data_IF_804092104561
#
_entry.id   IF_804092104561
#
_cell.length_a   1.000
_cell.length_b   1.000
_cell.length_c   1.000
_cell.angle_alpha   90.00
_cell.angle_beta   90.00
_cell.angle_gamma   90.00
#
_symmetry.space_group_name_H-M   'P 1'
#
loop_
_entity.id
_entity.type
_entity.pdbx_description
1 polymer ?
#
# COMPACT_ATOMS: atom_id res chain seq x y z
N UNK A 1 -11.35 5.63 18.00
CA UNK A 1 -10.84 5.30 18.93
C UNK A 1 -9.11 5.79 18.65
N UNK A 2 -8.47 6.27 19.59
CA UNK A 2 -6.97 5.97 19.72
C UNK A 2 -6.28 4.71 19.79
N UNK A 3 -5.73 4.22 18.71
CA UNK A 3 -4.76 3.02 18.97
C UNK A 3 -3.54 2.93 19.91
N UNK A 4 -3.57 2.92 21.26
CA UNK A 4 -2.33 3.55 22.13
C UNK A 4 -1.42 2.24 21.86
N UNK A 5 -1.37 1.15 21.77
CA UNK A 5 -0.74 -0.04 21.28
C UNK A 5 0.23 0.30 20.89
N UNK A 6 -0.05 1.15 19.41
CA UNK A 6 0.87 1.53 18.27
C UNK A 6 1.94 2.48 18.97
N UNK A 7 3.54 2.31 18.86
CA UNK A 7 4.12 3.15 18.80
C UNK A 7 5.46 3.72 17.80
N UNK A 8 5.65 2.78 16.77
CA UNK A 8 5.74 3.16 16.02
C UNK A 8 5.14 2.65 14.47
N UNK A 9 5.27 3.53 13.43
CA UNK A 9 4.54 3.86 12.07
C UNK A 9 5.94 3.65 11.02
N UNK A 10 5.74 3.13 10.02
CA UNK A 10 6.44 3.15 8.81
C UNK A 10 5.08 3.18 7.50
N UNK A 11 6.02 3.98 6.84
CA UNK A 11 4.81 3.75 5.80
C UNK A 11 5.97 4.16 4.47
N UNK A 12 5.99 3.16 3.62
CA UNK A 12 6.66 2.86 1.96
C UNK A 12 6.13 2.83 1.40
N UNK A 13 6.74 3.68 0.34
CA UNK A 13 6.20 3.93 -1.12
C UNK A 13 7.31 2.77 -1.65
N UNK A 14 6.67 2.55 -2.74
CA UNK A 14 7.20 1.00 -3.27
C UNK A 14 6.97 0.78 -4.51
N UNK A 15 8.04 -0.07 -5.05
CA UNK A 15 8.36 0.11 -6.49
C UNK A 15 8.82 -1.08 -7.03
N UNK A 16 9.22 -1.52 -8.25
CA UNK A 16 9.80 -2.50 -8.79
C UNK A 16 11.47 -2.15 -8.78
N UNK A 17 11.31 -0.83 -8.83
CA UNK A 17 12.84 0.12 -9.15
C UNK A 17 13.44 -0.26 -7.96
N UNK A 18 14.60 -0.41 -7.65
CA UNK A 18 15.05 -0.54 -6.18
C UNK A 18 14.96 1.38 -5.69
N UNK A 19 15.79 1.98 -6.45
CA UNK A 19 16.14 3.50 -6.43
C UNK A 19 14.75 4.46 -6.11
N UNK A 20 13.60 3.01 -6.27
CA UNK A 20 12.03 4.22 -5.90
C UNK A 20 11.22 3.57 -4.96
N UNK A 21 11.85 3.03 -4.03
CA UNK A 21 11.55 2.31 -2.90
C UNK A 21 12.06 3.13 -1.82
N UNK A 22 10.89 3.74 -0.89
CA UNK A 22 11.28 4.97 -0.03
C UNK A 22 10.32 4.67 1.37
N UNK A 23 11.11 4.42 2.40
CA UNK A 23 10.27 4.72 3.43
C UNK A 23 10.37 5.98 4.45
N UNK A 24 9.26 6.49 5.56
CA UNK A 24 9.75 6.71 6.30
C UNK A 24 9.41 6.70 8.11
N UNK A 25 9.41 6.67 9.09
CA UNK A 25 8.71 6.54 10.31
C UNK A 25 8.42 6.97 10.87
N UNK A 26 7.94 7.14 12.11
CA UNK A 26 7.28 8.12 13.39
C UNK A 26 7.36 7.21 14.65
N UNK A 27 7.77 7.80 15.74
CA UNK A 27 8.23 6.80 16.95
C UNK A 27 6.92 7.81 18.01
N UNK A 28 6.33 6.93 18.83
CA UNK A 28 5.85 7.79 19.96
C UNK A 28 6.56 8.19 21.10
N UNK A 29 6.63 9.84 21.43
CA UNK A 29 7.68 9.99 22.28
C UNK A 29 6.97 11.22 22.69
N UNK A 30 7.01 11.20 24.60
CA UNK A 30 6.57 12.62 25.36
C UNK A 30 5.13 12.65 24.60
N UNK A 31 3.80 11.95 24.29
CA UNK A 31 2.67 12.12 23.52
C UNK A 31 2.72 12.51 22.01
N UNK A 32 3.98 12.60 21.48
CA UNK A 32 3.90 12.80 20.21
C UNK A 32 4.54 12.08 19.16
N UNK A 33 3.93 12.09 18.20
CA UNK A 33 4.84 11.46 17.15
C UNK A 33 6.02 12.24 16.37
N UNK A 34 7.27 11.40 16.94
CA UNK A 34 9.12 12.12 16.27
C UNK A 34 8.51 11.38 14.71
N UNK A 35 8.79 12.21 13.87
CA UNK A 35 8.57 11.89 12.49
C UNK A 35 10.20 11.91 12.15
N UNK A 36 10.94 11.14 11.76
CA UNK A 36 12.22 10.65 11.05
C UNK A 36 12.39 10.94 9.49
N UNK A 37 13.39 11.69 9.12
CA UNK A 37 13.42 11.76 7.39
C UNK A 37 13.80 10.80 6.79
N UNK A 38 12.64 10.52 5.33
CA UNK A 38 12.26 9.31 4.15
C UNK A 38 14.16 8.88 3.95
N UNK A 39 13.85 7.93 4.16
CA UNK A 39 15.25 7.00 3.47
C UNK A 39 14.76 6.06 2.62
N UNK A 40 15.79 5.51 1.76
CA UNK A 40 15.86 4.72 -0.07
C UNK A 40 16.08 3.07 1.00
N UNK A 41 15.14 2.52 0.32
CA UNK A 41 15.39 1.03 0.14
C UNK A 41 16.38 0.33 -0.13
N UNK A 42 17.47 0.57 -0.34
CA UNK A 42 18.43 -0.54 -1.44
C UNK A 42 18.02 -1.96 -1.21
N UNK A 43 18.20 -2.55 -0.04
CA UNK A 43 18.05 -4.10 0.01
C UNK A 43 16.93 -4.26 0.70
N UNK A 44 15.98 -4.73 0.26
CA UNK A 44 14.25 -5.23 0.96
C UNK A 44 14.41 -6.14 2.28
N UNK A 45 15.29 -7.53 1.67
CA UNK A 45 15.58 -8.27 2.52
C UNK A 45 15.89 -8.02 4.10
N UNK A 46 17.19 -7.06 3.99
CA UNK A 46 17.89 -6.50 4.82
C UNK A 46 17.29 -5.65 5.19
N UNK A 47 16.29 -4.71 5.06
CA UNK A 47 15.46 -3.56 5.75
C UNK A 47 14.58 -4.04 6.38
N UNK A 48 13.86 -5.43 5.77
CA UNK A 48 12.80 -6.43 6.39
C UNK A 48 13.21 -6.51 7.98
N UNK A 49 14.24 -6.98 7.72
CA UNK A 49 14.77 -8.06 9.17
C UNK A 49 15.30 -6.47 10.24
N UNK A 50 16.03 -5.75 9.42
CA UNK A 50 16.82 -4.38 10.32
C UNK A 50 15.71 -3.15 10.66
N UNK A 51 14.74 -3.20 10.02
CA UNK A 51 13.94 -2.04 10.46
C UNK A 51 12.64 -2.63 10.37
N UNK A 52 12.05 -3.27 9.58
CA UNK A 52 10.63 -3.78 9.77
C UNK A 52 10.21 -4.62 10.56
N UNK A 53 11.16 -5.27 11.20
CA UNK A 53 10.90 -6.57 11.83
C UNK A 53 11.47 -6.14 13.23
N UNK A 54 12.45 -4.96 13.25
CA UNK A 54 12.78 -4.39 14.29
C UNK A 54 11.86 -4.19 15.83
N UNK A 55 12.39 -4.67 17.06
CA UNK A 55 11.93 -4.47 18.27
C UNK A 55 11.19 -3.10 18.22
N UNK A 56 10.06 -2.87 18.67
CA UNK A 56 9.14 -1.76 19.06
C UNK A 56 8.90 -1.50 20.71
N UNK A 57 8.83 -1.02 21.73
CA UNK A 57 7.79 -0.85 22.92
C UNK A 57 6.56 -1.19 22.72
N UNK A 58 6.11 -1.01 21.95
CA UNK A 58 4.56 -1.45 21.57
C UNK A 58 4.32 -2.16 20.25
N UNK A 59 3.78 -1.79 19.28
CA UNK A 59 3.44 -2.81 18.05
C UNK A 59 3.60 -1.72 17.07
N UNK A 60 3.94 -1.96 16.19
CA UNK A 60 4.47 -1.49 14.56
C UNK A 60 3.70 -1.26 13.82
N UNK A 61 3.17 -0.64 13.04
CA UNK A 61 2.32 -0.21 11.43
C UNK A 61 2.87 0.16 10.77
N UNK A 62 2.96 -0.73 9.65
CA UNK A 62 3.54 -0.77 8.88
C UNK A 62 2.85 -0.37 7.59
N UNK A 63 2.82 0.47 6.63
CA UNK A 63 1.45 0.56 5.37
C UNK A 63 2.44 0.38 4.20
N UNK A 64 2.12 0.14 2.85
CA UNK A 64 2.70 -0.17 1.83
C UNK A 64 2.00 0.57 0.80
N UNK A 65 2.52 1.10 -0.36
CA UNK A 65 1.73 1.38 -1.54
C UNK A 65 1.88 0.71 -2.70
N UNK A 66 1.28 -0.49 -2.54
CA UNK A 66 0.84 -1.90 -3.06
C UNK A 66 -0.40 -2.60 -3.03
N UNK A 67 -1.60 -3.27 -3.71
CA UNK A 67 -2.18 -4.04 -3.07
C UNK A 67 -1.91 -4.72 -2.50
N UNK A 68 -2.46 -5.54 -1.45
CA UNK A 68 -2.50 -6.61 -0.55
C UNK A 68 -4.07 -7.05 -0.59
N UNK A 69 -3.71 -8.33 -1.37
CA UNK A 69 -4.61 -9.36 -1.36
C UNK A 69 -5.45 -9.07 -2.78
N UNK A 70 -6.56 -10.19 -3.06
CA UNK A 70 -6.51 -10.98 -4.64
C UNK A 70 -8.23 -10.16 -5.02
N UNK A 71 -8.30 -10.12 -6.35
CA UNK A 71 -9.37 -9.90 -6.84
C UNK A 71 -10.64 -11.13 -6.33
N UNK A 72 -11.69 -10.85 -5.61
CA UNK A 72 -12.96 -12.22 -5.18
C UNK A 72 -13.36 -12.54 -5.96
N UNK A 73 -13.29 -12.48 -7.74
CA UNK A 73 -14.00 -13.34 -8.39
C UNK A 73 -13.17 -14.34 -9.41
N UNK A 74 -11.34 -13.73 -9.03
CA UNK A 74 -10.87 -14.86 -9.43
C UNK A 74 -10.28 -15.88 -8.04
N UNK A 75 -10.31 -15.63 -7.44
CA UNK A 75 -10.39 -16.28 -6.22
C UNK A 75 -11.26 -17.56 -5.95
N UNK A 76 -12.37 -17.10 -6.23
CA UNK A 76 -13.26 -18.03 -6.87
C UNK A 76 -13.35 -19.01 -7.55
N UNK A 77 -12.23 -18.91 -8.62
CA UNK A 77 -12.08 -19.68 -9.95
C UNK A 77 -10.93 -20.86 -9.38
N UNK A 78 -10.14 -20.25 -8.52
CA UNK A 78 -8.89 -20.90 -7.90
C UNK A 78 -9.58 -21.60 -6.40
N UNK A 79 -10.52 -21.60 -6.14
CA UNK A 79 -11.57 -22.13 -4.41
C UNK A 79 -10.32 -21.24 -3.61
N UNK A 80 -9.96 -20.56 -3.62
CA UNK A 80 -8.99 -19.52 -2.66
C UNK A 80 -10.40 -18.76 -1.81
N UNK A 81 -10.13 -19.17 -0.88
CA UNK A 81 -11.49 -19.14 0.48
C UNK A 81 -10.71 -18.20 1.70
N UNK A 82 -9.35 -17.96 1.69
CA UNK A 82 -8.68 -17.08 2.80
C UNK A 82 -7.22 -16.40 2.43
N UNK A 83 -7.25 -15.55 1.98
CA UNK A 83 -5.90 -14.87 1.72
C UNK A 83 -4.67 -15.45 2.19
N UNK A 84 -4.76 -15.38 3.66
CA UNK A 84 -3.68 -14.99 4.76
C UNK A 84 -3.44 -17.31 4.48
N UNK A 85 -3.76 -17.89 4.76
CA UNK A 85 -3.91 -19.06 4.11
C UNK A 85 -3.33 -19.16 3.06
N UNK A 86 -3.76 -18.50 2.06
CA UNK A 86 -3.51 -19.16 0.55
C UNK A 86 -1.80 -18.47 0.16
N UNK A 87 -1.83 -17.78 1.08
CA UNK A 87 -0.20 -16.93 0.80
C UNK A 87 1.32 -18.07 1.18
N UNK A 88 0.41 -18.68 2.31
CA UNK A 88 1.53 -19.62 2.56
C UNK A 88 1.73 -20.87 1.66
N UNK A 89 0.69 -21.30 0.42
CA UNK A 89 0.52 -22.47 -0.58
C UNK A 89 1.65 -21.57 -1.88
N UNK A 90 1.79 -20.24 -1.77
CA UNK A 90 2.63 -19.73 -3.13
C UNK A 90 4.22 -20.32 -2.98
N UNK A 91 4.67 -21.00 -2.25
CA UNK A 91 5.70 -22.00 -2.75
C UNK A 91 5.38 -23.25 -3.42
N UNK A 92 4.50 -23.81 -3.19
CA UNK A 92 4.17 -24.87 -3.78
C UNK A 92 4.13 -25.06 -5.60
N UNK A 93 4.91 -26.58 -5.64
CA UNK A 93 4.38 -26.59 -7.26
C UNK A 93 2.91 -25.61 -8.15
N UNK A 94 2.27 -26.19 -7.55
CA UNK A 94 0.82 -24.88 -7.85
C UNK A 94 0.87 -23.86 -8.66
N UNK A 95 1.78 -23.01 -7.91
CA UNK A 95 1.98 -21.92 -7.37
C UNK A 95 3.01 -20.74 -8.24
N UNK A 96 4.22 -21.58 -8.25
CA UNK A 96 5.13 -21.44 -8.85
C UNK A 96 5.29 -20.63 -9.95
N UNK A 97 4.62 -20.34 -10.88
CA UNK A 97 4.49 -19.24 -11.68
C UNK A 97 3.57 -18.06 -11.72
N UNK A 98 2.71 -17.90 -10.58
CA UNK A 98 1.93 -16.66 -9.75
C UNK A 98 2.61 -15.44 -9.84
N UNK A 99 4.27 -15.42 -9.34
CA UNK A 99 4.81 -13.98 -9.76
C UNK A 99 5.21 -13.84 -11.22
N UNK A 100 5.07 -14.81 -12.12
CA UNK A 100 5.43 -14.64 -12.86
C UNK A 100 4.45 -14.03 -14.33
N UNK A 101 5.19 -12.74 -14.55
CA UNK A 101 4.38 -12.02 -15.95
C UNK A 101 3.99 -12.82 -16.77
N UNK A 102 3.23 -12.91 -17.47
CA UNK A 102 2.78 -13.85 -18.72
C UNK A 102 3.47 -12.98 -20.43
N UNK A 103 4.19 -12.96 -20.79
CA UNK A 103 4.11 -12.23 -21.97
C UNK A 103 3.66 -12.71 -23.31
N UNK A 104 2.73 -13.64 -23.58
CA UNK A 104 2.05 -13.92 -24.64
C UNK A 104 0.78 -14.13 -23.81
N UNK A 105 -0.50 -14.42 -24.69
CA UNK A 105 -2.25 -14.38 -23.88
C UNK A 105 -1.85 -16.34 -23.36
N UNK A 106 -1.14 -16.89 -24.55
CA UNK A 106 -1.14 -18.21 -24.38
C UNK A 106 -0.62 -18.68 -22.98
N UNK A 107 0.39 -17.99 -22.25
CA UNK A 107 1.11 -18.21 -20.95
C UNK A 107 0.14 -17.87 -19.54
N UNK A 108 -0.69 -17.02 -20.26
CA UNK A 108 -2.13 -16.30 -19.28
C UNK A 108 -2.84 -17.77 -18.53
N UNK A 109 -2.84 -17.76 -17.51
CA UNK A 109 -3.36 -18.93 -16.77
C UNK A 109 -4.27 -18.30 -15.22
N UNK A 110 -4.65 -19.21 -14.78
CA UNK A 110 -5.62 -19.32 -12.97
C UNK A 110 -4.04 -18.93 -12.20
N UNK A 111 -3.25 -19.51 -12.32
CA UNK A 111 -1.62 -19.98 -11.43
C UNK A 111 -0.79 -18.66 -11.83
N UNK A 112 -1.08 -17.90 -13.19
CA UNK A 112 0.03 -17.41 -13.75
C UNK A 112 -0.82 -16.13 -14.33
N UNK A 113 -1.34 -15.39 -13.09
CA UNK A 113 -2.38 -14.23 -14.28
C UNK A 113 -1.77 -12.61 -14.27
N UNK A 114 -0.58 -12.51 -13.97
CA UNK A 114 -0.04 -11.07 -14.29
C UNK A 114 0.45 -11.09 -15.20
N UNK A 115 -0.17 -10.40 -16.42
CA UNK A 115 -0.37 -9.87 -17.86
C UNK A 115 -0.10 -8.03 -18.47
N UNK A 116 0.38 -7.26 -19.16
CA UNK A 116 1.30 -8.06 -19.95
C UNK A 116 2.84 -7.96 -19.44
N UNK A 117 4.00 -8.97 -19.29
CA UNK A 117 5.44 -8.97 -19.02
C UNK A 117 5.85 -6.79 -19.61
N UNK A 118 5.81 -7.01 -20.61
CA UNK A 118 6.45 -5.45 -21.35
C UNK A 118 4.83 -5.12 -22.39
N UNK A 119 5.04 -3.43 -22.27
CA UNK A 119 4.29 -2.93 -23.60
C UNK A 119 5.05 -3.84 -25.16
N UNK A 120 3.75 -4.10 -25.96
CA UNK A 120 4.06 -4.67 -27.16
C UNK A 120 2.87 -4.57 -27.87
N UNK A 121 3.02 -4.65 -29.11
CA UNK A 121 1.68 -4.70 -30.15
C UNK A 121 0.65 -5.61 -29.85
N UNK A 122 -0.38 -5.40 -29.57
CA UNK A 122 -1.32 -6.85 -29.39
C UNK A 122 -1.83 -7.15 -28.41
N UNK A 123 -1.27 -6.36 -27.19
CA UNK A 123 -1.76 -6.81 -25.47
C UNK A 123 -2.95 -6.31 -25.88
N UNK A 124 -4.49 -7.07 -25.08
CA UNK A 124 -5.79 -6.57 -24.71
C UNK A 124 -5.94 -7.07 -23.29
N UNK A 125 -6.52 -6.18 -22.93
CA UNK A 125 -7.52 -6.61 -21.47
C UNK A 125 -8.21 -7.92 -21.56
N UNK A 126 -8.63 -7.95 -22.88
CA UNK A 126 -9.68 -8.77 -23.44
C UNK A 126 -8.75 -10.32 -22.93
N UNK A 127 -7.76 -10.54 -23.21
CA UNK A 127 -6.78 -11.87 -23.28
C UNK A 127 -6.85 -12.20 -22.23
N UNK A 128 -6.80 -11.14 -20.81
CA UNK A 128 -6.58 -11.54 -19.79
C UNK A 128 -7.94 -12.12 -18.77
N UNK A 129 -8.80 -11.37 -19.70
CA UNK A 129 -10.57 -11.84 -18.74
C UNK A 129 -10.89 -13.12 -19.15
N UNK A 130 -10.58 -13.32 -20.55
CA UNK A 130 -10.48 -14.35 -21.28
C UNK A 130 -10.19 -15.90 -20.57
N UNK A 131 -8.86 -15.34 -20.55
CA UNK A 131 -8.01 -16.70 -19.75
C UNK A 131 -7.97 -16.54 -18.27
N UNK A 132 -8.64 -16.21 -17.83
CA UNK A 132 -9.08 -16.10 -16.33
C UNK A 132 -10.35 -16.15 -16.04
N UNK A 133 -11.58 -16.40 -17.12
CA UNK A 133 -12.62 -16.84 -17.15
C UNK A 133 -13.71 -15.75 -16.23
N UNK A 134 -13.36 -14.50 -16.53
CA UNK A 134 -14.29 -13.42 -15.74
C UNK A 134 -14.94 -12.74 -17.29
N UNK A 135 -16.04 -12.08 -16.34
CA UNK A 135 -17.17 -11.44 -17.17
C UNK A 135 -16.64 -10.29 -17.83
N UNK A 136 -15.35 -9.76 -17.33
CA UNK A 136 -15.39 -7.88 -17.50
C UNK A 136 -14.06 -7.61 -17.17
N UNK A 137 -13.14 -6.79 -17.53
CA UNK A 137 -11.77 -5.99 -16.48
C UNK A 137 -12.26 -5.22 -15.26
N UNK A 138 -13.53 -4.90 -14.85
CA UNK A 138 -13.61 -4.32 -13.71
C UNK A 138 -14.17 -5.55 -12.77
N UNK A 139 -14.45 -6.78 -13.22
CA UNK A 139 -14.70 -7.99 -12.26
C UNK A 139 -12.90 -8.82 -12.10
N UNK A 140 -12.01 -7.81 -12.73
CA UNK A 140 -10.53 -8.48 -11.92
C UNK A 140 -10.33 -6.95 -10.64
N UNK A 141 -11.19 -6.23 -10.52
CA UNK A 141 -10.71 -5.35 -9.24
C UNK A 141 -11.25 -5.97 -7.60
N UNK A 142 -10.51 -5.26 -6.97
CA UNK A 142 -11.43 -6.02 -5.43
C UNK A 142 -12.67 -4.60 -5.32
N UNK A 143 -13.39 -4.93 -4.04
CA UNK A 143 -14.28 -3.89 -3.89
C UNK A 143 -13.57 -2.58 -3.41
N UNK A 144 -12.70 -2.66 -2.31
CA UNK A 144 -11.95 -1.22 -2.42
C UNK A 144 -11.97 0.03 -3.17
N UNK A 145 -11.69 -1.27 -4.54
CA UNK A 145 -11.05 -0.67 -5.66
C UNK A 145 -12.21 -0.26 -6.82
N UNK A 146 -13.10 -0.76 -6.66
CA UNK A 146 -14.31 -0.16 -7.40
C UNK A 146 -15.28 0.87 -7.22
N UNK A 147 -15.44 0.72 -5.67
CA UNK A 147 -16.27 1.96 -4.38
C UNK A 147 -15.35 3.16 -5.12
N UNK A 148 -13.91 3.21 -5.12
CA UNK A 148 -13.06 4.60 -5.48
C UNK A 148 -13.76 5.54 -6.23
N UNK A 149 -13.65 6.99 -5.31
CA UNK A 149 -13.94 8.20 -5.80
C UNK A 149 -13.01 8.37 -6.90
N UNK A 150 -13.19 8.39 -8.64
CA UNK A 150 -12.56 8.93 -9.40
C UNK A 150 -11.57 8.18 -10.07
N UNK A 151 -10.47 8.30 -10.27
CA UNK A 151 -9.71 8.15 -10.90
C UNK A 151 -9.64 5.94 -10.28
N UNK A 152 -10.17 5.22 -10.84
CA UNK A 152 -10.43 3.61 -10.47
C UNK A 152 -8.80 3.10 -10.75
N UNK A 153 -7.96 2.64 -9.42
CA UNK A 153 -6.69 2.10 -9.56
C UNK A 153 -6.98 1.26 -10.95
N UNK A 154 -5.43 0.31 -11.37
CA UNK A 154 -5.94 -0.28 -12.01
C UNK A 154 -5.78 -2.05 -11.48
N UNK A 155 -6.52 -2.72 -12.18
CA UNK A 155 -6.39 -4.13 -11.64
C UNK A 155 -5.34 -4.70 -11.27
N UNK A 156 -5.45 -6.00 -10.32
CA UNK A 156 -3.63 -6.63 -9.63
C UNK A 156 -2.96 -7.13 -10.52
N UNK A 157 -3.72 -7.80 -11.40
CA UNK A 157 -2.98 -8.39 -12.85
C UNK A 157 -2.96 -8.05 -14.12
N UNK A 158 -3.42 -6.99 -14.20
CA UNK A 158 -2.63 -5.96 -15.17
C UNK A 158 -1.63 -5.24 -14.80
N UNK A 159 -0.71 -5.35 -16.02
CA UNK A 159 0.86 -4.83 -15.61
C UNK A 159 1.23 -3.98 -16.56
N UNK A 160 0.25 -3.29 -17.50
CA UNK A 160 1.17 -2.27 -18.28
C UNK A 160 0.09 -0.85 -18.13
N UNK A 161 0.53 0.44 -18.31
CA UNK A 161 0.41 2.07 -17.84
C UNK A 161 0.78 2.15 -16.74
N UNK A 162 0.31 3.74 -16.85
CA UNK A 162 1.75 4.25 -15.27
C UNK A 162 0.58 4.49 -14.65
N UNK A 163 -0.51 3.74 -14.76
CA UNK A 163 -1.31 3.58 -13.31
C UNK A 163 -1.57 1.60 -12.87
N UNK A 164 -0.74 1.16 -13.42
CA UNK A 164 -0.47 -0.14 -12.93
C UNK A 164 0.17 -0.70 -11.12
N UNK A 165 -0.46 -1.28 -10.68
CA UNK A 165 -0.08 -1.50 -9.88
C UNK A 165 0.53 -3.23 -9.61
N UNK A 166 0.43 -3.77 -10.18
CA UNK A 166 0.92 -5.53 -10.17
C UNK A 166 2.10 -5.70 -9.93
N UNK A 167 2.57 -4.75 -10.68
CA UNK A 167 4.49 -5.30 -10.48
C UNK A 167 5.22 -4.36 -9.47
N UNK A 168 4.14 -3.68 -8.51
CA UNK A 168 4.56 -3.26 -7.31
C UNK A 168 4.25 -4.10 -6.40
N UNK A 169 3.20 -4.62 -6.23
CA UNK A 169 2.66 -6.07 -5.81
C UNK A 169 3.36 -7.26 -5.39
N UNK A 170 4.09 -7.98 -6.60
CA UNK A 170 4.80 -8.85 -7.04
C UNK A 170 5.64 -8.60 -6.28
N UNK A 171 6.64 -7.86 -6.33
CA UNK A 171 7.58 -7.37 -5.37
C UNK A 171 7.46 -7.25 -4.02
N UNK A 172 6.90 -6.67 -3.66
CA UNK A 172 6.02 -6.19 -2.13
C UNK A 172 5.63 -7.83 -1.78
N UNK A 173 4.88 -8.43 -2.48
CA UNK A 173 4.85 -9.52 -1.67
C UNK A 173 5.97 -10.81 -1.35
N UNK A 174 6.61 -10.93 -2.56
CA UNK A 174 8.04 -11.58 -2.38
C UNK A 174 8.77 -10.92 -1.41
N UNK A 175 9.35 -9.84 -1.21
CA UNK A 175 10.69 -9.28 -0.67
C UNK A 175 9.88 -8.57 0.68
N UNK A 176 8.39 -8.31 1.27
CA UNK A 176 8.31 -8.17 2.12
C UNK A 176 7.30 -8.84 2.89
N UNK A 177 6.15 -8.80 2.07
CA UNK A 177 4.70 -9.20 2.89
C UNK A 177 5.37 -11.01 3.30
N UNK A 178 5.38 -11.65 2.35
CA UNK A 178 5.94 -12.83 2.64
C UNK A 178 6.93 -13.36 3.59
N UNK A 179 8.15 -12.88 3.90
CA UNK A 179 9.10 -12.62 4.58
C UNK A 179 8.71 -12.15 6.14
N UNK A 180 8.10 -10.71 6.50
CA UNK A 180 7.70 -10.63 7.35
C UNK A 180 6.12 -11.47 8.22
N UNK A 181 5.68 -11.63 6.80
CA UNK A 181 4.11 -12.95 7.86
C UNK A 181 5.33 -14.19 8.67
N UNK A 182 6.39 -14.67 8.00
CA UNK A 182 6.99 -15.60 8.04
C UNK A 182 7.56 -15.78 9.38
N UNK A 183 8.21 -14.66 9.55
CA UNK A 183 8.88 -13.88 11.41
C UNK A 183 7.27 -13.36 12.12
N UNK A 184 6.48 -13.65 11.73
CA UNK A 184 5.17 -13.82 13.00
C UNK A 184 4.54 -12.33 12.12
N UNK A 185 4.97 -11.04 11.54
CA UNK A 185 4.05 -10.48 11.60
C UNK A 185 2.46 -10.55 11.40
N UNK A 186 1.57 -9.84 11.59
CA UNK A 186 0.14 -9.71 11.24
C UNK A 186 -0.13 -9.04 9.67
N UNK A 187 -1.16 -9.25 9.12
CA UNK A 187 -1.92 -8.56 7.49
C UNK A 187 -2.87 -8.27 7.88
N UNK A 188 -2.75 -7.26 8.08
CA UNK A 188 -4.83 -6.56 7.85
C UNK A 188 -5.22 -6.12 6.75
N UNK A 189 -6.51 -6.59 6.21
CA UNK A 189 -7.48 -6.91 7.26
C UNK A 189 -7.42 -8.21 8.23
N UNK A 190 -6.96 -9.17 6.88
CA UNK A 190 -7.02 -10.48 7.05
C UNK A 190 -6.50 -11.21 8.37
N UNK A 191 -5.75 -10.88 9.63
CA UNK A 191 -5.89 -11.85 10.65
C UNK A 191 -6.70 -10.73 11.65
N UNK A 192 -7.29 -9.50 11.34
CA UNK A 192 -8.73 -9.28 12.27
C UNK A 192 -8.31 -7.66 12.14
N UNK A 193 -9.15 -7.43 13.10
CA UNK A 193 -9.34 -5.66 13.40
C UNK A 193 -8.34 -5.30 13.98
N UNK A 194 -7.69 -3.85 13.70
CA UNK A 194 -6.30 -3.24 13.66
C UNK A 194 -6.06 -3.00 15.83
N UNK A 195 -7.16 -3.10 16.23
CA UNK A 195 -7.03 -2.68 17.42
C UNK A 195 -6.27 -3.94 18.26
N UNK A 196 -7.36 -4.65 18.09
CA UNK A 196 -6.99 -6.31 18.27
C UNK A 196 -5.71 -7.11 17.77
N UNK A 197 -4.92 -6.46 16.61
CA UNK A 197 -3.70 -6.77 16.05
C UNK A 197 -2.70 -5.78 17.24
N UNK A 198 -2.70 -4.75 17.33
CA UNK A 198 -1.90 -3.67 17.76
C UNK A 198 -1.33 -4.59 19.07
N UNK A 199 -2.70 -4.97 20.15
CA UNK A 199 -2.54 -5.89 21.63
C UNK A 199 -1.65 -6.82 21.57
N UNK A 200 -1.84 -8.26 19.98
CA UNK A 200 -1.53 -9.01 20.05
C UNK A 200 -0.18 -9.51 19.44
N UNK A 201 -0.19 -8.38 18.95
CA UNK A 201 1.01 -8.55 17.53
C UNK A 201 2.40 -7.31 18.14
N UNK A 202 3.46 -7.87 17.45
CA UNK A 202 4.90 -6.53 17.68
C UNK A 202 4.63 -5.92 15.93
N UNK A 203 4.41 -6.45 14.85
CA UNK A 203 4.15 -6.05 13.46
C UNK A 203 2.80 -6.11 12.64
N UNK A 204 2.37 -4.98 12.72
CA UNK A 204 1.08 -5.42 11.40
C UNK A 204 1.65 -4.86 9.75
N UNK A 205 1.05 -5.35 9.26
CA UNK A 205 1.20 -5.03 7.86
C UNK A 205 -0.07 -4.42 7.13
N UNK A 206 0.15 -3.46 6.14
CA UNK A 206 -1.29 -2.86 6.22
C UNK A 206 -1.28 -2.44 4.38
N UNK A 207 -2.22 -2.22 3.62
CA UNK A 207 -2.27 -1.48 2.58
C UNK A 207 -2.61 0.00 2.49
N UNK A 208 -1.37 0.96 1.82
CA UNK A 208 -1.73 2.38 1.93
C UNK A 208 -1.98 2.53 0.34
N UNK A 209 -2.76 3.73 0.48
CA UNK A 209 -2.63 4.70 -1.11
C UNK A 209 -1.91 5.59 -0.74
N UNK A 210 -0.83 6.42 -1.48
CA UNK A 210 -0.42 7.95 -1.33
C UNK A 210 -1.54 9.17 -1.69
N UNK A 211 -2.18 8.18 -3.10
CA UNK A 211 -3.49 9.43 -3.18
C UNK A 211 -4.21 9.62 -2.70
N UNK A 212 -4.99 8.81 -2.02
CA UNK A 212 -5.61 8.79 -1.13
C UNK A 212 -5.63 9.11 0.34
N UNK A 213 -4.33 9.18 0.67
CA UNK A 213 -3.50 9.83 1.90
C UNK A 213 -3.58 11.74 1.39
N UNK A 214 -3.45 12.10 0.15
CA UNK A 214 -3.69 13.35 -0.36
C UNK A 214 -5.05 13.78 0.23
N UNK A 215 -5.72 12.96 -0.30
CA UNK A 215 -7.11 13.45 -0.51
C UNK A 215 -8.03 13.49 1.13
N UNK A 216 -7.83 12.30 1.66
CA UNK A 216 -7.83 12.61 3.21
C UNK A 216 -7.39 13.53 4.30
N UNK A 217 -6.07 13.98 4.05
CA UNK A 217 -5.19 15.17 4.93
C UNK A 217 -5.60 16.73 3.90
N UNK A 218 -6.37 16.60 3.02
CA UNK A 218 -6.87 18.03 2.49
C UNK A 218 -5.73 18.33 1.54
N UNK A 219 -4.65 17.83 1.23
CA UNK A 219 -3.64 17.40 0.68
C UNK A 219 -2.96 17.27 -0.93
N UNK A 220 -4.45 17.14 -1.62
CA UNK A 220 -4.58 16.77 -2.64
C UNK A 220 -4.19 17.92 -3.71
N UNK A 221 -3.52 17.52 -4.62
CA UNK A 221 -2.90 18.21 -5.86
C UNK A 221 -4.23 18.14 -7.24
N UNK A 222 -4.18 19.39 -7.47
CA UNK A 222 -5.22 19.70 -8.13
C UNK A 222 -4.89 19.15 -9.71
N UNK A 223 -5.49 18.81 -10.53
CA UNK A 223 -5.26 18.89 -11.95
C UNK A 223 -4.54 19.95 -13.16
N UNK A 224 -3.84 20.47 -12.17
CA UNK A 224 -2.78 21.54 -12.76
C UNK A 224 -1.36 20.77 -12.13
N UNK A 225 -1.45 20.71 -11.07
CA UNK A 225 -0.26 20.63 -10.75
C UNK A 225 0.30 18.80 -10.46
N UNK A 226 1.30 18.44 -10.64
CA UNK A 226 2.12 17.29 -10.74
C UNK A 226 3.43 17.07 -9.47
N UNK A 227 2.88 15.74 -8.46
CA UNK A 227 3.93 15.21 -7.79
C UNK A 227 5.36 15.25 -7.92
N UNK A 228 5.58 15.17 -9.56
CA UNK A 228 7.14 15.70 -10.37
C UNK A 228 7.81 16.98 -10.14
N UNK A 229 6.72 18.03 -9.89
CA UNK A 229 7.07 19.62 -9.14
C UNK A 229 7.29 19.66 -8.63
N UNK A 230 8.68 19.85 -7.64
CA UNK A 230 9.10 20.86 -6.75
C UNK A 230 8.10 21.79 -5.90
N UNK A 231 7.72 22.68 -7.13
CA UNK A 231 6.81 24.23 -6.20
C UNK A 231 5.70 23.27 -5.83
N UNK A 232 4.92 22.75 -6.60
CA UNK A 232 3.72 21.58 -6.53
C UNK A 232 3.90 20.92 -4.91
N UNK A 233 4.97 20.23 -4.64
CA UNK A 233 5.22 19.30 -3.68
C UNK A 233 5.48 20.12 -2.48
N UNK A 234 6.16 21.55 -2.42
CA UNK A 234 6.06 22.74 -1.22
C UNK A 234 4.59 22.71 -0.97
N UNK A 235 3.95 23.29 -1.79
CA UNK A 235 2.56 23.39 -1.35
C UNK A 235 1.92 22.10 -0.45
N UNK A 236 2.06 20.91 -0.82
CA UNK A 236 1.66 20.11 -0.41
C UNK A 236 2.12 20.24 1.50
N UNK A 237 3.63 20.31 0.79
CA UNK A 237 4.20 20.04 2.37
C UNK A 237 3.57 21.29 3.63
N UNK A 238 3.84 22.52 3.01
CA UNK A 238 2.84 23.29 3.64
C UNK A 238 1.72 22.79 4.66
N UNK A 239 0.65 22.29 3.89
CA UNK A 239 -0.55 22.04 4.61
C UNK A 239 -0.23 20.98 5.23
N UNK A 240 0.32 19.78 5.44
CA UNK A 240 0.82 18.70 5.91
C UNK A 240 1.93 19.26 7.19
N UNK A 241 2.65 20.37 7.53
CA UNK A 241 2.96 20.95 8.76
C UNK A 241 1.79 21.68 9.37
N UNK A 242 1.10 22.19 8.86
CA UNK A 242 -0.33 22.69 9.23
C UNK A 242 -1.48 21.67 9.54
N UNK A 243 -1.73 20.74 9.70
CA UNK A 243 -2.21 19.59 10.32
C UNK A 243 -3.07 19.47 11.27
N UNK A 244 -2.17 20.14 12.30
CA UNK A 244 -2.73 19.73 13.85
C UNK A 244 -2.33 18.53 14.14
N UNK A 245 -1.89 17.61 14.22
CA UNK A 245 -1.58 16.40 14.14
C UNK A 245 -0.69 16.24 15.28
N UNK A 246 -0.76 15.40 16.43
CA UNK A 246 0.16 15.52 17.47
C UNK A 246 1.61 15.19 16.93
N UNK A 247 2.27 15.88 16.24
CA UNK A 247 3.57 15.39 15.36
C UNK A 247 4.68 16.32 15.81
N UNK A 248 6.28 16.04 16.37
CA UNK A 248 7.56 16.49 16.15
C UNK A 248 8.04 15.97 14.96
N UNK A 249 8.27 16.86 13.83
CA UNK A 249 9.39 16.90 13.08
C UNK A 249 11.21 16.84 13.68
N UNK A 250 11.41 15.88 13.65
CA UNK A 250 12.98 15.65 13.31
C UNK A 250 13.73 16.61 12.85
N UNK A 251 14.65 17.53 12.51
CA UNK A 251 14.87 18.83 11.95
C UNK A 251 15.78 18.03 10.68
N UNK A 252 16.44 16.83 10.03
CA UNK A 252 16.11 16.26 9.20
C UNK A 252 15.16 16.00 8.33
N UNK A 253 13.63 15.30 8.72
CA UNK A 253 12.67 15.74 8.63
C UNK A 253 11.63 16.56 7.80
N UNK A 254 12.18 17.82 8.81
CA UNK A 254 11.67 19.11 8.54
C UNK A 254 12.32 19.81 7.09
N UNK A 255 13.57 19.40 7.03
CA UNK A 255 14.24 19.90 6.05
C UNK A 255 13.56 19.47 4.78
N UNK A 256 13.48 18.28 4.34
CA UNK A 256 12.65 17.55 3.77
C UNK A 256 11.26 18.05 3.44
N UNK A 257 10.44 18.48 3.92
CA UNK A 257 9.36 19.14 3.86
C UNK A 257 9.31 20.77 3.48
N UNK A 258 10.22 21.41 3.80
CA UNK A 258 10.80 22.75 3.56
C UNK A 258 11.47 22.96 2.01
N UNK A 259 12.34 21.96 1.97
CA UNK A 259 12.62 21.88 0.63
C UNK A 259 11.87 21.31 -0.67
N UNK A 260 10.70 20.54 -0.39
CA UNK A 260 9.80 20.16 -1.14
C UNK A 260 9.99 18.53 -1.38
N UNK A 261 11.06 18.00 -0.86
CA UNK A 261 12.35 16.96 -1.51
C UNK A 261 12.54 17.27 -2.48
N UNK A 262 13.68 18.14 -2.37
CA UNK A 262 14.70 18.56 -3.35
C UNK A 262 14.24 19.06 -4.59
N UNK A 263 15.06 19.19 -5.91
CA UNK A 263 14.17 20.14 -6.75
C UNK A 263 13.40 18.54 -8.38
N UNK A 264 14.66 17.58 -7.87
CA UNK A 264 14.44 16.73 -8.92
C UNK A 264 12.84 16.12 -8.86
N UNK A 265 12.71 15.55 -10.19
CA UNK A 265 11.29 14.82 -10.30
C UNK A 265 11.08 13.23 -9.58
N UNK A 266 12.36 12.47 -9.27
CA UNK A 266 12.61 11.53 -8.17
C UNK A 266 11.98 11.48 -6.70
N UNK A 267 11.96 13.33 -6.83
CA UNK A 267 11.77 13.37 -4.89
C UNK A 267 10.44 12.96 -4.98
N UNK A 268 9.12 12.46 -5.88
CA UNK A 268 8.09 12.09 -5.60
C UNK A 268 8.24 10.91 -4.64
N UNK A 269 9.03 10.07 -5.15
CA UNK A 269 8.76 8.70 -4.28
C UNK A 269 8.83 9.14 -2.81
N UNK A 270 10.06 9.64 -2.15
CA UNK A 270 10.14 10.15 -0.74
C UNK A 270 8.95 11.12 -0.13
N UNK A 271 8.46 11.46 -1.17
CA UNK A 271 7.52 12.42 -0.36
C UNK A 271 5.70 11.46 -0.99
N UNK A 272 5.75 10.89 -1.34
CA UNK A 272 4.73 9.91 -1.31
C UNK A 272 4.42 8.63 -0.03
N UNK A 273 5.96 8.45 0.19
CA UNK A 273 5.88 7.60 1.75
C UNK A 273 6.09 8.73 3.02
N UNK A 274 6.34 10.20 2.56
CA UNK A 274 5.87 11.23 3.78
C UNK A 274 3.96 10.95 4.05
N UNK A 275 3.74 11.29 2.86
CA UNK A 275 2.01 11.77 2.94
C UNK A 275 1.39 10.31 3.55
N UNK A 276 1.90 8.93 2.90
CA UNK A 276 1.11 8.44 3.61
C UNK A 276 1.38 8.11 5.19
N UNK A 277 2.52 7.97 5.93
CA UNK A 277 3.11 7.92 7.19
C UNK A 277 1.96 9.12 8.20
N UNK A 278 1.88 10.46 7.30
CA UNK A 278 0.65 11.31 7.84
C UNK A 278 -0.68 11.15 7.91
N UNK A 279 -1.21 10.11 6.46
CA UNK A 279 -2.50 9.68 7.22
C UNK A 279 -2.27 8.35 8.28
N UNK A 280 -1.42 7.73 8.19
CA UNK A 280 -1.20 6.61 9.14
C UNK A 280 -1.48 7.05 10.76
N UNK A 281 -0.77 8.40 10.72
CA UNK A 281 -0.63 9.18 12.83
C UNK A 281 -2.44 9.39 12.69
N UNK A 282 -3.17 9.93 11.63
CA UNK A 282 -4.60 10.43 11.70
C UNK A 282 -4.90 9.50 11.98
N UNK A 283 -5.33 7.88 11.39
CA UNK A 283 -5.64 7.08 11.48
C UNK A 283 -5.40 6.63 12.99
N UNK A 284 -4.42 6.39 13.74
CA UNK A 284 -4.14 5.63 14.66
C UNK A 284 -4.19 6.81 16.19
N UNK A 285 -4.46 7.75 15.51
CA UNK A 285 -4.73 9.02 16.33
C UNK A 285 -6.40 8.88 16.84
N UNK A 286 -7.45 8.28 15.73
CA UNK A 286 -8.45 8.16 15.80
C UNK A 286 -9.11 9.74 15.14
N UNK A 287 -7.94 10.12 14.27
CA UNK A 287 -9.02 11.37 13.66
C UNK A 287 -9.69 10.85 12.20
N UNK A 288 -8.81 9.49 11.73
CA UNK A 288 -9.28 8.91 10.74
C UNK A 288 -9.98 7.24 11.20
N UNK A 289 -10.86 6.52 10.56
CA UNK A 289 -11.44 5.66 10.90
C UNK A 289 -10.08 4.93 9.99
N UNK A 290 -9.92 3.63 10.68
CA UNK A 290 -9.15 2.57 9.38
C UNK A 290 -9.68 1.98 8.24
N UNK A 291 -11.03 1.64 8.18
CA UNK A 291 -12.27 1.18 7.43
C UNK A 291 -13.64 1.54 8.18
N UNK A 292 -14.47 1.45 7.13
CA UNK A 292 -15.94 1.36 7.25
C UNK A 292 -15.79 -0.13 7.27
N UNK A 293 -17.04 -0.35 7.77
CA UNK A 293 -17.64 -1.79 8.19
C UNK A 293 -17.12 -2.54 7.16
N UNK A 294 -16.28 -3.66 7.11
CA UNK A 294 -15.70 -4.50 5.70
C UNK A 294 -16.29 -5.49 5.88
N UNK A 295 -16.71 -6.01 4.78
CA UNK A 295 -17.74 -7.49 3.96
C UNK A 295 -16.70 -8.70 4.42
N UNK A 296 -17.14 -9.60 4.71
CA UNK A 296 -16.30 -10.88 4.38
C UNK A 296 -15.38 -11.11 3.16
N UNK A 297 -15.61 -10.87 2.21
CA UNK A 297 -15.01 -11.01 0.75
C UNK A 297 -14.03 -10.13 1.45
N UNK A 298 -13.65 -8.82 1.28
CA UNK A 298 -12.68 -7.65 1.72
C UNK A 298 -11.38 -8.26 2.42
N UNK A 299 -12.41 -9.03 4.38
CA UNK A 299 -11.64 -9.33 5.19
C UNK A 299 -10.98 -10.71 5.01
N UNK A 300 -11.26 -11.56 4.57
CA UNK A 300 -10.80 -12.97 4.02
C UNK A 300 -10.10 -12.93 2.77
N UNK A 301 -10.23 -12.47 1.78
CA UNK A 301 -10.07 -12.10 0.33
C UNK A 301 -9.10 -11.03 -0.12
N UNK A 302 -9.83 -9.98 -0.46
CA UNK A 302 -9.70 -9.12 -1.09
C UNK A 302 -8.70 -7.52 -0.21
N UNK A 303 -8.55 -7.89 1.03
CA UNK A 303 -8.15 -6.87 1.53
C UNK A 303 -8.73 -5.44 1.26
N UNK A 304 -8.11 -4.52 1.95
CA UNK A 304 -8.25 -3.01 2.01
C UNK A 304 -7.34 -2.27 2.19
N UNK A 305 -7.59 -0.65 1.74
CA UNK A 305 -6.84 0.03 1.75
C UNK A 305 -6.97 0.90 2.96
N UNK A 306 -6.03 1.34 4.24
CA UNK A 306 -5.90 1.75 5.60
C UNK A 306 -6.92 3.38 5.23
N UNK A 307 -7.88 3.53 5.94
CA UNK A 307 -8.20 4.86 5.74
C UNK A 307 -9.47 5.09 4.68
N UNK A 308 -9.60 4.19 3.78
CA UNK A 308 -10.93 4.14 3.02
C UNK A 308 -11.76 3.84 3.02
N UNK A 309 -12.77 5.20 3.46
CA UNK A 309 -13.99 4.77 3.84
C UNK A 309 -15.28 5.38 2.70
N UNK A 310 -15.63 4.09 1.89
CA UNK A 310 -16.70 5.30 0.48
C UNK A 310 -18.06 5.35 1.07
N UNK A 311 -18.53 5.36 2.07
CA UNK A 311 -19.88 6.17 2.77
C UNK A 311 -19.57 7.25 3.87
N UNK A 312 -18.58 7.50 4.30
CA UNK A 312 -17.87 8.48 5.48
C UNK A 312 -17.50 9.78 4.44
N UNK A 313 -17.05 9.86 3.17
CA UNK A 313 -16.42 10.83 2.34
C UNK A 313 -17.59 11.86 2.58
N UNK A 314 -17.12 13.21 2.88
CA UNK A 314 -18.26 14.17 2.58
C UNK A 314 -17.91 14.14 0.86
N UNK A 315 -19.42 14.62 0.52
CA UNK A 315 -19.74 15.22 -0.75
C UNK A 315 -19.33 16.78 -0.88
N UNK A 316 -18.42 16.79 -1.63
CA UNK A 316 -17.65 18.08 -1.85
C UNK A 316 -18.79 18.82 -1.93
#
# INVERSE_FOLDING_TARGET
MALIDIDRLLHADWSLSPSKRWYTQARRFNGLWQISAPVCIDNSRAWCESVLMAPSQGATLAGFDFPIGVPGQWARQVNVTDFRQWLETLETPQWQHFFDTAATRDEISLTRPFYPRRAGKGMRQSDLTQALGVESFDALRRQCERDMLGRQPCPLFWTLGANQVGKAAQVGWQDVIRPAVGQGAALWPFDGELASLAVSHRCILCETWPTLAARLMGAELSGRQSKRRQSDRLEVCRRLLGTGLPVAWETPARAWLESGFGERADGEDAFDAMLGLVMMIAVVEGQLPASSALSPMARHIEGWILGWCPDETPTS
#
